data_IF_585023987407
#
_entry.id   IF_585023987407
#
_cell.length_a   1.000
_cell.length_b   1.000
_cell.length_c   1.000
_cell.angle_alpha   90.00
_cell.angle_beta   90.00
_cell.angle_gamma   90.00
#
_symmetry.space_group_name_H-M   'P 1'
#
loop_
_entity.id
_entity.type
_entity.pdbx_description
1 polymer ?
#
# COMPACT_ATOMS: atom_id res chain seq x y z
N UNK A 1 5.44 -9.61 -26.42
CA UNK A 1 6.54 -9.59 -25.88
C UNK A 1 8.10 -9.49 -26.39
N UNK A 2 8.23 -9.62 -27.87
CA UNK A 2 9.89 -9.35 -28.05
C UNK A 2 10.20 -7.73 -28.68
N UNK A 3 9.35 -6.66 -27.93
CA UNK A 3 9.88 -5.38 -28.49
C UNK A 3 10.75 -5.20 -27.41
N UNK A 4 10.46 -4.63 -26.34
CA UNK A 4 11.14 -4.65 -24.83
C UNK A 4 12.70 -5.16 -25.11
N UNK A 5 12.53 -6.86 -25.02
CA UNK A 5 13.51 -7.62 -25.14
C UNK A 5 14.67 -6.96 -26.29
N UNK A 6 14.14 -6.80 -27.47
CA UNK A 6 14.96 -6.62 -28.87
C UNK A 6 15.63 -5.07 -28.38
N UNK A 7 15.13 -4.26 -27.48
CA UNK A 7 15.79 -2.96 -27.59
C UNK A 7 16.59 -2.39 -26.14
N UNK A 8 16.63 -3.87 -25.24
CA UNK A 8 17.00 -3.35 -23.50
C UNK A 8 17.96 -4.77 -23.33
N UNK A 9 18.00 -5.62 -24.21
CA UNK A 9 18.38 -7.03 -23.54
C UNK A 9 17.83 -8.03 -22.39
N UNK A 10 16.59 -6.93 -21.69
CA UNK A 10 16.17 -7.66 -20.46
C UNK A 10 14.49 -7.99 -21.30
N UNK A 11 13.84 -9.21 -19.96
CA UNK A 11 12.60 -9.65 -20.32
C UNK A 11 12.11 -8.88 -19.40
N UNK A 12 11.40 -7.56 -19.38
CA UNK A 12 10.79 -6.73 -18.31
C UNK A 12 9.30 -6.43 -19.08
N UNK A 13 8.56 -6.90 -18.41
CA UNK A 13 7.25 -6.02 -18.41
C UNK A 13 7.00 -4.51 -18.73
N UNK A 14 7.57 -4.27 -18.14
CA UNK A 14 8.03 -2.62 -17.29
C UNK A 14 9.22 -2.09 -16.60
N UNK A 15 10.21 -1.56 -16.99
CA UNK A 15 11.39 -0.71 -16.08
C UNK A 15 11.20 -0.16 -14.68
N UNK A 16 9.81 -0.46 -14.46
CA UNK A 16 9.84 0.24 -12.98
C UNK A 16 9.68 -1.28 -12.13
N UNK A 17 9.70 -2.72 -12.19
CA UNK A 17 9.26 -3.55 -11.45
C UNK A 17 10.82 -4.16 -10.71
N UNK A 18 12.20 -3.38 -11.14
CA UNK A 18 13.05 -3.49 -10.62
C UNK A 18 13.25 -2.40 -9.60
N UNK A 19 13.21 -0.72 -10.30
CA UNK A 19 13.03 0.16 -9.31
C UNK A 19 11.87 0.18 -8.19
N UNK A 20 10.99 -0.70 -8.11
CA UNK A 20 10.29 -0.89 -7.14
C UNK A 20 10.82 -1.73 -6.44
N UNK A 21 11.26 -2.88 -6.62
CA UNK A 21 12.07 -4.00 -5.49
C UNK A 21 12.69 -3.11 -5.18
N UNK A 22 13.62 -2.47 -5.41
CA UNK A 22 14.85 -2.31 -4.99
C UNK A 22 14.55 -0.06 -4.04
N UNK A 23 14.09 0.34 -4.67
CA UNK A 23 13.65 1.82 -4.35
C UNK A 23 12.18 1.67 -2.68
N UNK A 24 11.66 1.16 -3.03
CA UNK A 24 10.41 0.63 -2.15
C UNK A 24 10.27 -0.29 -1.38
N UNK A 25 9.96 -1.62 -2.10
CA UNK A 25 10.17 -2.68 -1.16
C UNK A 25 11.37 -3.39 -0.38
N UNK A 26 12.43 -3.22 -0.48
CA UNK A 26 13.52 -3.76 -0.03
C UNK A 26 14.04 -2.40 0.78
N UNK A 27 14.33 -0.93 0.57
CA UNK A 27 14.37 0.17 1.15
C UNK A 27 13.15 0.30 2.30
N UNK A 28 11.69 0.57 2.18
CA UNK A 28 11.02 0.60 3.41
C UNK A 28 11.22 -0.47 4.40
N UNK A 29 11.52 -2.22 3.88
CA UNK A 29 11.76 -3.21 4.53
C UNK A 29 12.89 -3.32 5.26
N UNK A 30 14.06 -2.60 5.03
CA UNK A 30 15.67 -2.01 5.55
C UNK A 30 15.15 -0.74 6.31
N UNK A 31 14.26 0.35 6.33
CA UNK A 31 13.87 0.84 6.96
C UNK A 31 13.31 0.79 7.83
N UNK A 32 12.38 0.06 7.74
CA UNK A 32 11.77 -0.46 9.12
C UNK A 32 12.17 -1.29 10.16
N UNK A 33 12.99 -2.09 9.51
CA UNK A 33 13.84 -3.47 10.70
C UNK A 33 15.13 -2.49 10.96
N UNK A 34 15.95 -2.01 10.26
CA UNK A 34 17.14 -1.81 10.94
C UNK A 34 17.66 -0.25 10.51
N UNK A 35 16.74 0.77 10.04
CA UNK A 35 16.90 2.03 10.28
C UNK A 35 16.91 2.34 8.72
N UNK A 36 16.55 3.84 8.58
CA UNK A 36 17.16 4.59 7.75
C UNK A 36 18.33 4.78 7.12
N UNK A 37 19.08 4.69 7.60
CA UNK A 37 21.18 4.91 7.56
C UNK A 37 21.33 3.36 6.66
N UNK A 38 21.00 2.52 7.37
CA UNK A 38 21.22 1.14 6.57
C UNK A 38 20.43 0.44 5.15
N UNK A 39 19.04 1.16 5.63
CA UNK A 39 18.31 1.12 4.29
C UNK A 39 18.95 2.11 2.88
N UNK A 40 19.19 2.83 3.44
CA UNK A 40 20.45 4.03 2.11
C UNK A 40 21.20 3.52 1.78
N UNK A 41 22.42 3.12 2.96
CA UNK A 41 23.82 2.62 2.84
C UNK A 41 23.55 1.28 1.34
N UNK A 42 22.63 0.20 1.80
CA UNK A 42 22.09 -0.73 1.42
C UNK A 42 21.91 -0.95 -0.48
N UNK A 43 21.24 0.74 -0.38
CA UNK A 43 20.37 0.90 -1.92
C UNK A 43 21.59 1.55 -2.91
N UNK A 44 22.59 1.98 -2.29
CA UNK A 44 23.64 3.22 -2.45
C UNK A 44 24.64 1.92 -3.27
N UNK A 45 24.64 1.02 -2.42
CA UNK A 45 26.19 -0.28 -2.68
C UNK A 45 25.09 -1.25 -4.01
N UNK A 46 23.52 -1.34 -3.87
CA UNK A 46 23.32 -1.55 -4.87
C UNK A 46 23.29 -1.39 -6.52
N UNK A 47 23.42 0.09 -6.40
CA UNK A 47 23.22 1.14 -7.25
C UNK A 47 24.63 1.24 -7.69
N UNK A 48 25.72 1.38 -6.82
CA UNK A 48 27.40 1.12 -6.95
C UNK A 48 27.76 -0.42 -7.91
N UNK A 49 26.96 -1.12 -7.40
CA UNK A 49 27.46 -2.54 -8.16
C UNK A 49 26.99 -2.67 -9.39
N UNK A 50 25.21 -2.24 -9.51
CA UNK A 50 24.46 -1.92 -10.62
C UNK A 50 25.15 -1.50 -11.86
N UNK A 51 26.07 -0.03 -11.41
CA UNK A 51 26.55 0.65 -12.31
C UNK A 51 27.41 0.77 -13.04
N UNK A 52 28.08 -0.68 -12.53
CA UNK A 52 29.55 -1.43 -12.87
C UNK A 52 29.61 -2.28 -13.86
N UNK A 53 28.47 -2.83 -14.12
CA UNK A 53 27.62 -3.60 -15.82
C UNK A 53 27.64 -2.68 -16.52
N UNK A 54 27.67 -3.21 -17.61
CA UNK A 54 28.01 -2.67 -19.06
C UNK A 54 26.96 -2.66 -19.67
N UNK A 55 26.26 -3.66 -19.98
CA UNK A 55 24.54 -3.45 -20.67
C UNK A 55 23.54 -3.35 -19.07
N UNK A 56 22.26 -2.30 -19.97
CA UNK A 56 21.24 -2.19 -19.26
C UNK A 56 20.64 -3.87 -18.67
N UNK A 57 20.79 -4.59 -19.15
CA UNK A 57 19.78 -6.11 -19.00
C UNK A 57 21.04 -6.57 -17.86
N UNK A 58 22.25 -6.59 -17.94
CA UNK A 58 23.18 -6.60 -16.91
C UNK A 58 22.96 -5.58 -15.68
N UNK A 59 23.08 -4.98 -15.88
CA UNK A 59 22.02 -3.66 -14.59
C UNK A 59 20.88 -4.10 -13.90
N UNK A 60 20.31 -4.32 -14.56
CA UNK A 60 18.54 -4.74 -14.24
C UNK A 60 19.10 -6.29 -13.77
N UNK A 61 19.66 -6.84 -14.11
CA UNK A 61 19.80 -8.20 -13.45
C UNK A 61 20.45 -7.99 -11.83
N UNK A 62 21.19 -7.59 -12.03
CA UNK A 62 22.21 -7.42 -11.00
C UNK A 62 21.38 -6.70 -9.77
N UNK A 63 20.77 -5.63 -10.06
CA UNK A 63 19.85 -5.21 -9.56
C UNK A 63 18.82 -6.08 -8.32
N UNK A 64 18.03 -6.41 -9.57
CA UNK A 64 17.17 -7.69 -8.71
C UNK A 64 18.03 -9.10 -8.16
N UNK A 65 19.32 -9.35 -8.47
CA UNK A 65 20.02 -10.33 -7.81
C UNK A 65 20.17 -9.91 -6.47
N UNK A 66 20.78 -8.70 -6.27
CA UNK A 66 21.37 -7.95 -5.05
C UNK A 66 20.16 -7.82 -4.02
N UNK A 67 18.93 -7.34 -4.49
CA UNK A 67 17.77 -6.52 -3.95
C UNK A 67 17.10 -8.13 -3.27
N UNK A 68 16.97 -9.22 -3.94
CA UNK A 68 16.44 -10.30 -3.90
C UNK A 68 17.36 -11.31 -2.36
N UNK A 69 18.71 -10.94 -2.91
CA UNK A 69 19.54 -11.66 -1.68
C UNK A 69 19.58 -10.50 -0.64
N UNK A 70 19.20 -9.73 -0.56
CA UNK A 70 18.67 -9.05 1.23
C UNK A 70 17.12 -9.54 1.53
N UNK A 71 16.46 -9.46 0.50
CA UNK A 71 15.04 -10.04 0.90
C UNK A 71 14.95 -11.23 1.92
N UNK A 72 15.83 -12.15 1.09
CA UNK A 72 16.35 -13.83 1.30
C UNK A 72 16.50 -13.65 2.48
N UNK A 73 17.29 -12.88 2.84
CA UNK A 73 18.05 -13.24 4.60
C UNK A 73 17.17 -13.15 5.54
N UNK A 74 15.82 -12.45 5.38
CA UNK A 74 14.63 -12.63 6.46
C UNK A 74 13.07 -12.38 5.40
N UNK A 75 13.09 -13.34 4.54
CA UNK A 75 11.97 -13.94 3.71
C UNK A 75 10.51 -13.48 4.70
N UNK A 76 10.42 -14.31 6.35
CA UNK A 76 9.32 -14.03 6.78
C UNK A 76 9.00 -12.83 7.63
N UNK A 77 10.02 -12.18 7.71
CA UNK A 77 9.77 -10.23 7.94
C UNK A 77 9.47 -9.93 7.08
N UNK A 78 10.05 -9.78 5.92
CA UNK A 78 9.53 -9.10 4.60
C UNK A 78 8.26 -9.60 4.31
N UNK A 79 7.73 -10.50 4.20
CA UNK A 79 6.23 -11.03 3.83
C UNK A 79 5.13 -10.76 4.52
N UNK A 80 5.83 -10.48 6.03
CA UNK A 80 4.89 -10.10 7.10
C UNK A 80 4.35 -8.60 7.21
N UNK A 81 5.54 -7.75 6.53
CA UNK A 81 5.31 -6.33 6.95
C UNK A 81 5.06 -5.61 5.19
N UNK A 82 4.99 -7.21 4.22
CA UNK A 82 4.43 -6.76 2.66
C UNK A 82 2.84 -6.72 2.98
N UNK A 83 2.22 -7.27 3.47
CA UNK A 83 1.37 -7.52 4.56
C UNK A 83 0.65 -6.83 4.38
N UNK A 84 1.06 -6.24 5.85
CA UNK A 84 0.84 -5.23 6.74
C UNK A 84 0.98 -3.96 5.65
N UNK A 85 1.95 -3.78 5.27
CA UNK A 85 2.19 -2.53 3.99
C UNK A 85 0.87 -2.65 3.65
N UNK A 86 0.33 -3.49 2.58
CA UNK A 86 -0.53 -3.36 1.71
C UNK A 86 -1.96 -3.15 2.28
N UNK A 87 -2.34 -3.79 3.62
CA UNK A 87 -3.42 -3.82 4.18
C UNK A 87 -3.55 -1.89 4.94
N UNK A 88 -2.53 -1.14 4.82
CA UNK A 88 -2.65 0.24 5.27
C UNK A 88 -3.65 1.04 4.48
N UNK A 89 -3.40 0.90 3.61
CA UNK A 89 -4.17 1.79 2.33
C UNK A 89 -5.65 1.20 2.57
N UNK A 90 -6.52 0.78 3.57
CA UNK A 90 -7.96 0.62 3.59
C UNK A 90 -8.03 1.67 4.54
N UNK A 91 -6.76 2.05 5.36
CA UNK A 91 -7.21 3.08 6.47
C UNK A 91 -6.48 3.89 6.39
N UNK A 92 -5.72 3.99 5.70
CA UNK A 92 -4.92 4.98 4.90
C UNK A 92 -5.87 6.62 4.78
N UNK A 93 -6.08 7.17 5.48
CA UNK A 93 -6.55 8.87 5.06
C UNK A 93 -6.28 10.03 4.15
N UNK A 94 -5.02 9.04 3.40
CA UNK A 94 -4.84 9.57 2.02
C UNK A 94 -3.92 11.36 2.21
N UNK A 95 -3.31 11.36 3.15
CA UNK A 95 -2.57 12.64 3.91
C UNK A 95 -2.15 13.25 2.47
N UNK A 96 -0.98 12.30 2.29
CA UNK A 96 0.05 12.86 0.84
C UNK A 96 -0.89 13.44 -0.41
N UNK A 97 -2.49 12.85 -0.58
CA UNK A 97 -3.12 12.90 -1.65
C UNK A 97 -3.73 14.09 -1.60
N UNK A 98 -4.55 14.51 -0.25
CA UNK A 98 -4.75 15.81 0.31
C UNK A 98 -3.61 17.26 -0.37
N UNK A 99 -2.93 16.88 0.26
CA UNK A 99 -2.13 17.87 0.50
C UNK A 99 -1.84 18.16 -1.28
N UNK A 100 -1.21 17.37 -2.45
CA UNK A 100 -1.16 17.30 -3.52
C UNK A 100 -2.25 17.80 -4.21
N UNK A 101 -3.55 17.88 -3.84
CA UNK A 101 -5.57 18.11 -4.38
C UNK A 101 -5.44 19.66 -4.19
N UNK A 102 -4.95 19.96 -3.10
CA UNK A 102 -5.17 21.80 -2.23
C UNK A 102 -3.95 22.06 -3.10
N UNK A 103 -2.77 21.46 -3.58
CA UNK A 103 -1.46 22.58 -3.61
C UNK A 103 -0.88 22.93 -2.50
N UNK A 104 -0.74 22.50 -1.24
CA UNK A 104 -0.60 22.99 -0.22
C UNK A 104 1.05 22.72 0.07
N UNK A 105 1.92 23.41 0.49
CA UNK A 105 3.34 23.07 0.38
C UNK A 105 3.45 22.31 1.65
N UNK A 106 4.16 20.85 1.30
CA UNK A 106 4.22 19.86 2.20
C UNK A 106 5.52 20.66 3.06
N UNK A 107 5.51 20.94 3.85
CA UNK A 107 5.96 22.01 5.02
C UNK A 107 7.09 21.25 5.63
N UNK A 108 6.49 19.88 5.99
CA UNK A 108 7.29 18.62 6.76
C UNK A 108 7.67 17.81 5.88
N UNK A 109 8.80 17.57 5.28
CA UNK A 109 9.32 16.08 4.63
C UNK A 109 9.03 14.83 5.55
N UNK A 110 8.51 14.87 6.43
CA UNK A 110 8.33 13.85 7.91
C UNK A 110 7.37 13.57 8.58
N UNK A 111 6.47 12.94 8.77
CA UNK A 111 5.31 12.37 9.03
C UNK A 111 4.94 12.89 10.59
N UNK A 112 3.86 12.69 11.21
CA UNK A 112 3.91 12.77 12.61
C UNK A 112 4.62 11.79 13.48
N UNK A 113 4.68 10.48 13.33
CA UNK A 113 5.43 9.85 13.76
C UNK A 113 6.57 10.18 14.52
N UNK A 114 7.64 10.76 13.05
CA UNK A 114 9.07 11.17 13.21
C UNK A 114 9.10 12.25 14.31
N UNK A 115 7.94 13.28 14.85
CA UNK A 115 8.16 14.14 15.23
C UNK A 115 7.69 13.93 16.48
N UNK A 116 6.75 12.90 16.31
CA UNK A 116 6.58 12.26 17.86
C UNK A 116 7.68 11.77 18.15
N UNK A 117 8.58 11.12 17.91
CA UNK A 117 9.60 9.92 18.26
C UNK A 117 10.94 10.68 18.93
N UNK A 118 10.97 11.53 18.61
CA UNK A 118 12.06 13.38 18.18
C UNK A 118 11.80 14.48 19.62
N UNK A 119 10.49 14.65 19.99
CA UNK A 119 10.00 15.20 20.69
C UNK A 119 8.89 15.63 21.49
N UNK A 120 8.31 13.79 21.28
CA UNK A 120 7.44 13.70 22.50
C UNK A 120 6.39 14.31 21.79
N UNK A 121 5.17 14.33 23.15
CA UNK A 121 4.32 15.32 22.88
C UNK A 121 4.31 16.90 22.79
N UNK A 122 5.49 17.40 23.26
CA UNK A 122 5.62 19.10 22.26
C UNK A 122 5.65 18.66 21.00
N UNK A 123 6.43 17.65 20.06
CA UNK A 123 6.78 17.44 19.05
C UNK A 123 5.26 17.19 18.65
N UNK A 124 4.30 16.57 19.08
CA UNK A 124 3.32 16.47 18.10
C UNK A 124 2.22 17.43 18.10
N UNK A 125 1.85 18.31 19.28
CA UNK A 125 1.45 19.47 19.08
C UNK A 125 1.93 20.74 18.53
N UNK A 126 3.33 20.48 17.92
CA UNK A 126 3.70 21.76 17.16
C UNK A 126 3.74 20.98 15.10
N UNK A 127 3.54 19.66 14.87
CA UNK A 127 2.83 18.91 13.97
C UNK A 127 1.86 19.61 13.69
N UNK A 128 0.94 19.47 14.83
CA UNK A 128 -0.83 19.49 14.47
C UNK A 128 -0.60 21.28 14.15
N UNK A 129 -0.16 22.10 14.95
CA UNK A 129 0.12 23.67 14.62
C UNK A 129 0.57 24.23 13.30
N UNK A 130 1.50 23.48 12.71
CA UNK A 130 1.90 23.42 11.44
C UNK A 130 1.15 23.37 9.85
N UNK A 131 0.29 22.22 10.68
CA UNK A 131 -0.55 21.49 9.15
C UNK A 131 -1.73 22.66 8.90
N UNK A 132 -2.19 23.11 7.78
CA UNK A 132 -3.42 23.67 7.25
C UNK A 132 -4.49 23.27 7.97
N UNK A 133 -5.57 24.13 8.36
CA UNK A 133 -6.61 24.22 9.01
C UNK A 133 -7.51 22.77 8.39
N UNK A 134 -7.38 22.74 7.23
CA UNK A 134 -8.57 22.18 6.15
C UNK A 134 -7.87 20.38 6.50
N UNK A 135 -6.91 19.84 6.45
CA UNK A 135 -6.10 18.98 6.72
C UNK A 135 -6.66 18.39 7.66
N UNK A 136 -6.40 19.26 8.92
CA UNK A 136 -6.46 18.95 10.22
C UNK A 136 -8.26 18.36 10.06
N UNK A 137 -9.16 18.99 9.32
CA UNK A 137 -10.38 18.96 9.63
C UNK A 137 -10.93 17.20 8.87
N UNK A 138 -10.33 17.16 7.54
CA UNK A 138 -10.58 16.10 6.48
C UNK A 138 -9.67 14.81 6.44
N UNK A 139 -8.86 14.93 7.38
CA UNK A 139 -8.36 13.52 7.34
C UNK A 139 -9.04 12.64 8.74
N UNK A 140 -9.47 13.18 9.57
CA UNK A 140 -10.60 12.37 10.71
C UNK A 140 -11.79 12.43 10.49
N UNK A 141 -12.43 13.15 8.84
CA UNK A 141 -13.37 12.59 8.18
C UNK A 141 -13.37 11.46 7.31
N UNK A 142 -12.31 11.61 6.89
CA UNK A 142 -11.93 10.28 5.55
C UNK A 142 -11.37 9.07 6.42
N UNK A 143 -10.27 9.28 7.73
CA UNK A 143 -10.26 8.07 8.58
C UNK A 143 -11.90 7.28 8.67
N UNK A 144 -12.55 8.28 9.01
CA UNK A 144 -13.76 7.86 9.84
C UNK A 144 -14.64 7.28 8.31
N UNK A 145 -15.11 7.62 7.13
CA UNK A 145 -15.84 6.97 6.56
C UNK A 145 -14.52 5.33 5.79
N UNK A 146 -13.24 5.01 5.48
CA UNK A 146 -12.35 4.48 5.86
C UNK A 146 -12.63 3.07 6.78
N UNK A 147 -13.01 3.39 8.12
CA UNK A 147 -12.84 2.76 8.83
C UNK A 147 -14.66 2.10 8.99
N UNK A 148 -15.68 3.02 8.58
CA UNK A 148 -16.77 2.65 8.18
C UNK A 148 -17.13 1.84 6.80
N UNK A 149 -16.71 2.15 5.98
CA UNK A 149 -16.11 1.02 4.61
C UNK A 149 -15.27 -0.36 5.32
N UNK A 150 -14.26 -0.48 5.79
CA UNK A 150 -13.86 -1.48 6.82
C UNK A 150 -14.56 -2.39 7.35
N UNK A 151 -15.75 -1.73 8.31
CA UNK A 151 -16.77 -2.23 8.94
C UNK A 151 -17.56 -3.04 8.26
N UNK A 152 -18.03 -2.07 7.03
CA UNK A 152 -18.85 -2.93 6.37
C UNK A 152 -18.60 -3.88 5.18
N UNK A 153 -17.39 -3.62 4.92
CA UNK A 153 -16.73 -4.67 4.72
C UNK A 153 -16.51 -6.50 4.69
N UNK A 154 -16.06 -6.05 5.98
CA UNK A 154 -15.40 -7.27 7.19
C UNK A 154 -16.92 -8.01 7.83
N UNK A 155 -18.02 -7.20 7.79
CA UNK A 155 -19.90 -7.76 8.17
C UNK A 155 -20.07 -8.42 7.19
N UNK A 156 -20.06 -7.66 5.53
CA UNK A 156 -20.55 -8.62 4.69
C UNK A 156 -19.62 -9.92 4.54
N UNK A 157 -18.49 -10.19 5.08
CA UNK A 157 -17.37 -11.51 4.50
C UNK A 157 -18.22 -12.50 5.71
N UNK A 158 -17.96 -11.58 7.03
CA UNK A 158 -18.71 -12.97 8.36
C UNK A 158 -19.47 -13.46 8.01
N UNK A 159 -20.65 -12.43 7.64
CA UNK A 159 -22.39 -12.91 7.60
C UNK A 159 -22.42 -14.01 6.16
N UNK A 160 -22.03 -13.87 5.39
CA UNK A 160 -22.16 -14.56 3.85
C UNK A 160 -20.99 -14.97 3.07
N UNK A 161 -19.67 -15.21 4.00
CA UNK A 161 -18.86 -16.15 3.52
C UNK A 161 -19.04 -17.34 2.45
N UNK A 162 -19.85 -17.79 3.28
CA UNK A 162 -20.65 -19.54 3.14
C UNK A 162 -21.71 -19.86 1.57
N UNK A 163 -22.47 -18.30 1.79
CA UNK A 163 -23.34 -18.51 0.87
C UNK A 163 -23.47 -17.78 -0.78
N UNK A 164 -21.89 -16.63 -0.40
CA UNK A 164 -21.50 -15.67 -1.46
C UNK A 164 -21.23 -16.72 -2.75
N UNK A 165 -22.16 -15.52 -3.80
CA UNK A 165 -22.33 -16.46 -4.86
C UNK A 165 -20.24 -16.41 -5.65
N UNK A 166 -20.24 -17.16 -6.82
CA UNK A 166 -18.45 -17.39 -7.08
C UNK A 166 -18.15 -15.63 -7.52
N UNK A 167 -18.71 -14.56 -8.06
CA UNK A 167 -18.29 -13.70 -8.84
C UNK A 167 -18.12 -12.50 -7.76
N UNK A 168 -18.64 -12.94 -5.99
CA UNK A 168 -17.81 -12.21 -5.18
C UNK A 168 -16.69 -12.10 -4.65
N UNK A 169 -16.42 -14.16 -5.05
CA UNK A 169 -14.91 -14.34 -4.37
C UNK A 169 -14.07 -13.97 -5.45
N UNK A 170 -14.58 -13.86 -6.63
CA UNK A 170 -13.52 -13.60 -8.17
C UNK A 170 -13.27 -11.98 -7.82
N UNK A 171 -14.45 -11.43 -7.02
CA UNK A 171 -13.92 -9.89 -6.73
C UNK A 171 -13.41 -9.46 -5.45
N UNK A 172 -13.63 -10.60 -4.99
CA UNK A 172 -12.30 -10.66 -3.74
C UNK A 172 -11.10 -10.73 -3.72
N UNK A 173 -10.85 -11.81 -5.13
CA UNK A 173 -9.47 -11.84 -5.35
C UNK A 173 -9.16 -10.84 -6.14
N UNK A 174 -9.77 -9.87 -6.89
CA UNK A 174 -9.12 -8.65 -7.50
C UNK A 174 -8.65 -7.79 -6.06
N UNK A 175 -9.32 -8.05 -5.07
CA UNK A 175 -8.84 -6.69 -4.20
C UNK A 175 -8.09 -7.14 -3.65
N UNK A 176 -7.63 -8.99 -3.09
CA UNK A 176 -6.77 -8.91 -2.75
C UNK A 176 -5.49 -9.13 -3.62
N UNK A 177 -5.34 -9.49 -4.62
CA UNK A 177 -4.64 -9.65 -6.05
C UNK A 177 -3.92 -7.57 -6.26
N UNK A 178 -4.70 -6.55 -6.33
CA UNK A 178 -4.17 -5.60 -5.53
C UNK A 178 -3.69 -4.82 -4.73
N UNK A 179 -4.15 -5.72 -3.48
CA UNK A 179 -3.21 -5.27 -2.00
C UNK A 179 -1.86 -6.00 -2.24
N UNK A 180 -1.81 -7.30 -2.59
CA UNK A 180 -0.80 -7.63 -3.15
C UNK A 180 0.20 -7.45 -3.55
N UNK A 181 -0.33 -6.31 -4.64
CA UNK A 181 0.99 -5.97 -5.57
C UNK A 181 1.57 -4.42 -5.10
N UNK A 182 1.04 -3.72 -4.03
CA UNK A 182 1.01 -2.61 -3.42
C UNK A 182 2.05 -2.45 -2.07
N UNK A 183 1.74 -4.17 -1.39
CA UNK A 183 2.72 -4.60 -0.90
C UNK A 183 3.38 -2.68 0.62
N UNK A 184 4.36 -2.71 0.69
CA UNK A 184 4.90 -1.85 1.46
C UNK A 184 4.62 -0.21 1.46
N UNK A 185 3.86 0.48 -0.09
CA UNK A 185 4.07 1.22 0.09
C UNK A 185 2.21 1.51 0.69
N UNK A 186 1.56 0.54 0.21
CA UNK A 186 0.21 0.53 1.16
C UNK A 186 -0.81 2.09 0.66
N UNK A 187 -0.50 2.90 -0.11
CA UNK A 187 -1.20 4.20 -0.32
C UNK A 187 -2.18 4.30 -0.47
N UNK A 188 -3.22 5.24 -0.08
CA UNK A 188 -4.49 5.39 -0.59
C UNK A 188 -5.08 5.35 -1.73
N UNK A 189 -4.26 5.67 -2.66
CA UNK A 189 -4.45 6.27 -4.02
C UNK A 189 -4.23 4.47 -4.79
N UNK A 190 -3.96 3.48 -4.35
CA UNK A 190 -3.70 2.81 -4.95
C UNK A 190 -5.65 1.76 -4.02
N UNK A 191 -5.88 1.88 -3.74
CA UNK A 191 -7.85 1.86 -2.66
C UNK A 191 -8.50 2.15 -4.45
N UNK A 192 -8.66 3.06 -5.28
CA UNK A 192 -9.01 4.10 -6.09
C UNK A 192 -9.62 2.81 -7.20
N UNK A 193 -8.61 1.98 -7.70
CA UNK A 193 -8.55 0.93 -8.40
C UNK A 193 -9.47 -0.18 -7.94
N UNK A 194 -9.60 -0.42 -6.99
CA UNK A 194 -10.96 -1.42 -6.40
C UNK A 194 -11.88 -1.12 -5.31
N UNK A 195 -11.67 0.59 -5.43
CA UNK A 195 -12.90 1.61 -4.66
C UNK A 195 -14.20 0.64 -4.81
N UNK A 196 -14.95 0.91 -6.13
CA UNK A 196 -15.95 0.88 -6.52
C UNK A 196 -16.19 -0.94 -5.68
N UNK A 197 -15.72 -1.92 -6.30
CA UNK A 197 -15.66 -3.45 -5.44
C UNK A 197 -15.77 -3.28 -3.74
N UNK A 198 -15.15 -2.91 -3.31
CA UNK A 198 -14.94 -2.51 -2.01
C UNK A 198 -16.10 -1.94 -1.37
N UNK A 199 -16.32 -0.81 -2.08
CA UNK A 199 -17.54 0.13 -1.82
C UNK A 199 -18.63 -1.15 -1.66
N UNK A 200 -19.24 -1.70 -2.98
CA UNK A 200 -20.37 -2.78 -2.85
C UNK A 200 -19.97 -3.51 -1.80
N UNK A 201 -19.41 -4.31 -1.55
CA UNK A 201 -19.03 -5.13 -0.06
C UNK A 201 -19.76 -4.19 0.92
N UNK A 202 -18.71 -3.60 1.11
CA UNK A 202 -19.25 -2.09 2.00
C UNK A 202 -20.35 -1.93 2.18
N UNK A 203 -21.46 -1.97 1.83
CA UNK A 203 -22.82 -1.56 1.38
C UNK A 203 -23.72 -2.30 1.50
N UNK A 204 -23.15 -3.58 0.83
CA UNK A 204 -23.88 -5.00 1.32
C UNK A 204 -24.31 -5.47 2.85
N UNK A 205 -22.59 -5.12 3.45
CA UNK A 205 -22.39 -5.57 4.94
C UNK A 205 -23.29 -4.69 5.85
N UNK A 206 -23.80 -3.00 5.86
CA UNK A 206 -24.56 -2.89 6.46
C UNK A 206 -25.99 -2.77 5.26
N UNK A 207 -25.98 -3.66 4.70
CA UNK A 207 -27.50 -3.82 4.42
C UNK A 207 -28.27 -4.96 5.28
N UNK A 208 -29.36 -4.43 5.73
CA UNK A 208 -29.81 -5.44 6.47
C UNK A 208 -30.80 -6.41 5.69
N UNK A 209 -30.04 -7.41 5.08
CA UNK A 209 -30.94 -8.87 4.55
C UNK A 209 -31.82 -8.99 6.29
N UNK A 210 -32.72 -8.20 6.75
CA UNK A 210 -33.38 -9.49 6.59
C UNK A 210 -34.08 -10.02 6.31
N UNK A 211 -34.35 -11.40 6.68
CA UNK A 211 -35.24 -12.48 6.45
C UNK A 211 -35.84 -12.69 5.29
N UNK A 212 -36.16 -11.66 4.49
CA UNK A 212 -37.86 -11.47 4.00
C UNK A 212 -38.03 -12.10 2.74
N UNK A 213 -37.04 -13.48 2.30
CA UNK A 213 -36.78 -14.42 1.29
C UNK A 213 -37.75 -15.48 1.69
N UNK A 214 -37.66 -15.50 3.10
CA UNK A 214 -38.31 -17.51 3.82
C UNK A 214 -39.26 -16.93 4.00
N UNK A 215 -40.32 -15.59 3.96
CA UNK A 215 -41.41 -15.93 4.54
C UNK A 215 -42.86 -15.34 2.80
N UNK A 216 -42.02 -15.12 2.15
CA UNK A 216 -42.71 -15.33 0.60
C UNK A 216 -42.62 -16.27 0.17
N UNK A 217 -42.24 -17.30 0.85
CA UNK A 217 -42.64 -19.06 0.26
C UNK A 217 -43.63 -19.38 1.10
N UNK A 218 -43.79 -19.19 2.85
CA UNK A 218 -44.74 -19.38 3.18
C UNK A 218 -46.51 -19.33 3.27
N UNK A 219 -47.02 -18.36 2.23
CA UNK A 219 -48.43 -18.08 2.04
C UNK A 219 -48.37 -17.83 0.55
#
# INVERSE_FOLDING_TARGET
MNWNYQRTGSFEFSSIQNINLKNYNLYYFHTNKYGEEYALKVKSEITEQASRKTTYAEQQNEIRKLSLSYIKQDWLSYVYMHIIGGIKMFIDPGRFDLYNFFEFKNTSEVGFLKHYNISGFSGAINYFRTQPTLILILIPIVLLFNILKLIGFTLFWKNNYKTAPKAYWFMLLIIVYITALTGFIGASRFLVAVLPIYLLFAVLGFSRKKKALLISQQN
#
